data_IF_243075432538
#
_entry.id   IF_243075432538
#
_cell.length_a   1.000
_cell.length_b   1.000
_cell.length_c   1.000
_cell.angle_alpha   90.00
_cell.angle_beta   90.00
_cell.angle_gamma   90.00
#
_symmetry.space_group_name_H-M   'P 1'
#
loop_
_entity.id
_entity.type
_entity.pdbx_description
1 polymer ?
#
# COMPACT_ATOMS: atom_id res chain seq x y z
N UNK A 1 -12.42 12.04 -2.17
CA UNK A 1 -11.38 11.45 -1.03
C UNK A 1 -10.38 11.78 -1.28
N UNK A 2 -9.77 12.32 0.32
CA UNK A 2 -8.15 12.55 0.72
C UNK A 2 -7.28 11.61 0.97
N UNK A 3 -6.69 11.37 0.16
CA UNK A 3 -5.86 10.28 0.52
C UNK A 3 -4.45 10.76 1.45
N UNK A 4 -4.25 10.49 2.98
CA UNK A 4 -3.19 10.94 3.32
C UNK A 4 -2.21 9.76 4.00
N UNK A 5 -1.06 10.08 3.84
CA UNK A 5 -0.07 8.72 4.27
C UNK A 5 0.59 9.32 5.37
N UNK A 6 0.33 8.16 6.39
CA UNK A 6 1.27 7.96 7.49
C UNK A 6 2.69 8.43 7.52
N UNK A 7 3.52 8.92 7.86
CA UNK A 7 5.42 8.66 8.38
C UNK A 7 5.84 7.45 7.96
N UNK A 8 4.63 6.52 8.90
CA UNK A 8 5.19 4.59 8.66
C UNK A 8 4.54 3.91 7.70
N UNK A 9 3.97 4.71 6.83
CA UNK A 9 3.66 4.31 5.84
C UNK A 9 4.56 4.41 4.11
N UNK A 10 5.08 5.40 4.61
CA UNK A 10 5.85 6.61 3.63
C UNK A 10 7.20 5.71 3.59
N UNK A 11 7.74 5.40 5.15
CA UNK A 11 9.14 4.66 5.63
C UNK A 11 8.92 3.20 5.07
N UNK A 12 8.04 2.38 5.15
CA UNK A 12 7.84 1.16 4.82
C UNK A 12 7.56 1.28 3.05
N UNK A 13 7.43 1.93 2.29
CA UNK A 13 7.43 2.11 0.74
C UNK A 13 9.03 2.16 0.44
N UNK A 14 9.20 3.88 1.25
CA UNK A 14 11.05 3.99 0.99
C UNK A 14 11.73 2.62 1.04
N UNK A 15 11.76 1.93 2.24
CA UNK A 15 12.23 0.22 2.94
C UNK A 15 12.13 -0.76 1.71
N UNK A 16 10.85 -0.46 1.32
CA UNK A 16 10.53 -1.78 -0.41
C UNK A 16 11.18 -1.42 -1.06
N UNK A 17 11.29 -0.01 -1.88
CA UNK A 17 12.20 0.72 -2.69
C UNK A 17 13.62 0.08 -2.84
N UNK A 18 14.09 0.12 -1.29
CA UNK A 18 15.46 0.14 -0.62
C UNK A 18 16.01 -1.47 -0.84
N UNK A 19 15.30 -2.48 -0.12
CA UNK A 19 14.99 -3.78 -0.67
C UNK A 19 15.33 -3.99 -1.68
N UNK A 20 14.22 -3.15 -2.92
CA UNK A 20 14.34 -3.90 -4.23
C UNK A 20 15.81 -3.48 -4.81
N UNK A 21 16.15 -2.56 -4.77
CA UNK A 21 17.30 -2.42 -5.24
C UNK A 21 18.72 -3.25 -4.80
N UNK A 22 18.67 -3.63 -3.45
CA UNK A 22 19.27 -3.79 -2.80
C UNK A 22 19.50 -5.47 -3.57
N UNK A 23 18.30 -6.33 -3.97
CA UNK A 23 18.33 -7.20 -5.09
C UNK A 23 18.85 -7.19 -6.11
N UNK A 24 19.34 -6.26 -6.52
CA UNK A 24 19.52 -5.70 -8.31
C UNK A 24 18.31 -5.75 -9.27
N UNK A 25 17.30 -5.02 -8.72
CA UNK A 25 15.87 -5.29 -9.75
C UNK A 25 16.49 -4.40 -10.21
N UNK A 26 15.96 -4.57 -11.74
CA UNK A 26 15.99 -3.27 -13.10
C UNK A 26 14.85 -2.09 -12.28
N UNK A 27 15.64 -0.53 -12.27
CA UNK A 27 14.84 0.36 -11.90
C UNK A 27 13.37 0.69 -12.67
N UNK A 28 13.10 0.35 -13.73
CA UNK A 28 12.19 -0.19 -14.75
C UNK A 28 11.06 -1.08 -14.09
N UNK A 29 11.55 -2.06 -13.32
CA UNK A 29 10.44 -2.92 -12.54
C UNK A 29 10.15 -2.71 -11.14
N UNK A 30 10.99 -1.94 -10.86
CA UNK A 30 10.53 -1.08 -9.62
C UNK A 30 9.76 0.29 -9.59
N UNK A 31 9.69 1.05 -11.45
CA UNK A 31 8.77 2.10 -11.14
C UNK A 31 8.16 1.32 -11.74
N UNK A 32 7.43 -0.10 -12.10
CA UNK A 32 6.28 -0.36 -12.44
C UNK A 32 5.35 -0.85 -11.25
N UNK A 33 6.23 -1.69 -10.37
CA UNK A 33 5.96 -1.82 -8.78
C UNK A 33 5.48 -0.34 -8.22
N UNK A 34 5.96 0.19 -8.06
CA UNK A 34 5.96 2.04 -7.69
C UNK A 34 4.46 2.46 -7.44
N UNK A 35 4.41 2.09 -9.41
CA UNK A 35 3.27 3.35 -9.84
C UNK A 35 1.74 1.72 -9.67
N UNK A 36 2.13 0.67 -10.21
CA UNK A 36 0.94 0.05 -9.67
C UNK A 36 0.58 -0.19 -7.92
N UNK A 37 1.10 0.12 -6.90
CA UNK A 37 0.67 0.69 -5.82
C UNK A 37 0.21 1.49 -5.41
N UNK A 38 0.69 2.63 -6.44
CA UNK A 38 -0.22 4.37 -6.59
C UNK A 38 -0.86 3.99 -7.12
N UNK A 39 -1.20 3.65 -8.13
CA UNK A 39 -2.74 3.34 -9.06
C UNK A 39 -3.56 2.68 -8.19
N UNK A 40 -3.15 1.56 -7.34
CA UNK A 40 -4.14 1.09 -6.37
C UNK A 40 -4.92 1.89 -5.31
N UNK A 41 -3.90 2.55 -4.67
CA UNK A 41 -4.35 3.51 -4.32
C UNK A 41 -5.34 4.62 -4.66
N UNK A 42 -4.45 4.91 -5.47
CA UNK A 42 -5.97 6.33 -6.36
C UNK A 42 -7.09 5.29 -6.23
N UNK A 43 -7.08 4.20 -6.77
CA UNK A 43 -8.43 3.70 -7.29
C UNK A 43 -8.98 3.67 -6.04
N UNK A 44 -9.17 3.88 -4.96
CA UNK A 44 -10.07 4.14 -3.34
C UNK A 44 -10.69 5.58 -3.58
N UNK A 45 -9.63 6.85 -4.35
CA UNK A 45 -10.63 8.40 -4.55
C UNK A 45 -12.40 7.34 -5.02
N UNK A 46 -12.38 6.91 -6.17
CA UNK A 46 -12.87 6.82 -7.17
C UNK A 46 -14.09 5.74 -6.49
N UNK A 47 -13.72 4.35 -5.82
CA UNK A 47 -13.98 3.39 -5.17
C UNK A 47 -14.20 3.22 -3.38
N UNK A 48 -14.38 3.64 -2.90
CA UNK A 48 -13.94 3.69 -1.63
C UNK A 48 -14.58 2.57 -0.60
N UNK A 49 -15.03 1.34 -1.22
CA UNK A 49 -14.86 0.92 -0.65
C UNK A 49 -14.37 -1.05 -1.12
N UNK A 50 -13.49 -0.57 -2.36
CA UNK A 50 -12.77 -1.61 -2.67
C UNK A 50 -11.68 -2.40 -1.34
N UNK A 51 -11.18 -1.53 -0.06
CA UNK A 51 -10.47 -2.25 0.89
C UNK A 51 -11.52 -3.47 1.62
N UNK A 52 -10.99 -4.79 1.64
CA UNK A 52 -11.65 -5.69 2.48
C UNK A 52 -11.49 -5.45 3.99
N UNK A 53 -12.00 -6.18 4.30
CA UNK A 53 -11.85 -6.01 6.24
C UNK A 53 -10.13 -6.59 6.91
N UNK A 54 -9.39 -5.94 7.11
CA UNK A 54 -7.95 -6.41 7.44
C UNK A 54 -8.67 -7.60 9.20
N UNK A 55 -8.59 -8.46 9.06
CA UNK A 55 -9.29 -9.57 9.97
C UNK A 55 -8.06 -9.68 10.93
N UNK A 56 -6.59 -9.18 11.14
CA UNK A 56 -5.58 -9.57 12.01
C UNK A 56 -5.40 -8.26 12.61
N UNK A 57 -6.09 -6.94 12.23
CA UNK A 57 -5.85 -5.67 13.15
C UNK A 57 -7.47 -5.40 13.66
N UNK A 58 -8.33 -6.90 13.59
CA UNK A 58 -9.99 -6.19 14.66
C UNK A 58 -9.45 -6.02 15.66
N UNK A 59 -8.48 -6.80 16.55
CA UNK A 59 -8.69 -6.63 18.06
C UNK A 59 -8.00 -5.29 18.41
N UNK A 60 -7.70 -4.47 17.52
CA UNK A 60 -7.91 -2.73 17.49
C UNK A 60 -8.59 -1.83 17.66
N UNK A 61 -9.95 -2.72 16.82
CA UNK A 61 -11.20 -2.36 17.04
C UNK A 61 -11.07 -0.71 15.93
N UNK A 62 -10.91 -0.56 15.19
CA UNK A 62 -10.04 0.42 14.33
C UNK A 62 -10.88 0.27 12.77
N UNK A 63 -11.18 -1.32 12.57
CA UNK A 63 -11.57 -1.01 11.22
C UNK A 63 -10.75 -1.11 10.38
N UNK A 64 -9.71 -1.41 10.57
CA UNK A 64 -8.60 -1.46 9.37
C UNK A 64 -9.16 -2.02 8.40
N UNK A 65 -8.83 -1.34 6.81
CA UNK A 65 -9.02 -2.23 5.61
C UNK A 65 -7.69 -2.65 4.80
N UNK A 66 -7.63 -3.30 3.88
CA UNK A 66 -6.37 -3.66 3.11
C UNK A 66 -6.50 -3.82 1.63
N UNK A 67 -5.71 -3.46 1.03
CA UNK A 67 -6.05 -3.62 -0.46
C UNK A 67 -4.70 -4.74 -0.58
N UNK A 68 -4.44 -5.77 -1.70
CA UNK A 68 -2.82 -6.26 -2.26
C UNK A 68 -3.08 -5.90 -3.39
N UNK A 69 -1.71 -5.45 -3.69
CA UNK A 69 -1.63 -5.58 -5.28
C UNK A 69 0.03 -6.07 -5.02
N UNK A 70 0.50 -7.07 -5.74
CA UNK A 70 1.26 -8.17 -5.98
C UNK A 70 1.47 -8.21 -4.53
N UNK A 71 3.25 -8.65 -3.96
CA UNK A 71 3.01 -9.02 -2.38
C UNK A 71 3.47 -7.87 -1.22
N UNK A 72 2.39 -6.62 -1.98
CA UNK A 72 2.47 -5.71 -1.39
C UNK A 72 0.82 -6.01 -0.45
N UNK A 73 1.01 -5.84 0.57
CA UNK A 73 -0.14 -5.60 1.54
C UNK A 73 -0.58 -3.93 1.92
N UNK A 74 -1.57 -3.33 1.55
CA UNK A 74 -1.62 -1.79 1.83
C UNK A 74 -2.96 -1.94 2.99
N UNK A 75 -2.06 -1.27 4.17
CA UNK A 75 -3.01 -1.21 5.43
C UNK A 75 -3.64 0.40 5.46
N UNK A 76 -4.77 0.25 5.20
CA UNK A 76 -5.80 1.78 5.59
C UNK A 76 -7.01 1.96 6.37
N UNK A 77 -7.24 3.14 7.03
CA UNK A 77 -8.49 3.00 7.46
C UNK A 77 -9.04 4.18 7.07
N UNK A 78 -10.90 4.01 7.20
CA UNK A 78 -11.51 5.15 6.40
C UNK A 78 -11.90 6.33 7.48
#
# INVERSE_FOLDING_TARGET
MKIVFTLQARENFKRSIDFLKFQGVPEEKIEEIAEGILAKIDSLKTRQFLGQAEDYLTHLSKHHRRLIEGPYKIILLY
#
